data_IF_498069227294
#
_entry.id   IF_498069227294
#
_cell.length_a   1.000
_cell.length_b   1.000
_cell.length_c   1.000
_cell.angle_alpha   90.00
_cell.angle_beta   90.00
_cell.angle_gamma   90.00
#
_symmetry.space_group_name_H-M   'P 1'
#
loop_
_entity.id
_entity.type
_entity.pdbx_description
1 polymer ?
#
# COMPACT_ATOMS: atom_id res chain seq x y z
N UNK A 1 16.90 11.02 -0.49
CA UNK A 1 17.26 12.60 -0.31
C UNK A 1 15.94 13.48 -1.20
N UNK A 2 15.57 14.41 -0.70
CA UNK A 2 14.53 15.50 -0.86
C UNK A 2 15.37 16.54 -2.22
N UNK A 3 14.15 17.13 -2.95
CA UNK A 3 14.18 18.16 -3.87
C UNK A 3 14.62 18.99 -3.15
N UNK A 4 15.47 19.89 -4.43
CA UNK A 4 16.14 21.21 -3.68
C UNK A 4 14.33 22.66 -3.29
N UNK A 5 14.44 22.84 -2.15
CA UNK A 5 13.02 23.46 -1.69
C UNK A 5 12.56 24.55 -2.96
N UNK A 6 13.68 25.40 -3.88
CA UNK A 6 13.44 26.19 -4.58
C UNK A 6 12.72 25.36 -5.90
N UNK A 7 12.49 24.52 -6.27
CA UNK A 7 11.90 23.50 -7.02
C UNK A 7 10.63 23.12 -7.08
N UNK A 8 10.60 23.34 -5.59
CA UNK A 8 9.00 22.56 -4.80
C UNK A 8 9.27 20.94 -4.78
N UNK A 9 7.83 20.10 -4.33
CA UNK A 9 7.42 18.87 -4.62
C UNK A 9 7.54 18.06 -5.84
N UNK A 10 8.17 17.36 -6.39
CA UNK A 10 7.42 16.48 -7.28
C UNK A 10 6.29 15.94 -7.45
N UNK A 11 5.18 16.55 -8.68
CA UNK A 11 3.33 15.80 -8.65
C UNK A 11 3.66 14.93 -10.23
N UNK A 12 2.74 14.15 -10.27
CA UNK A 12 2.32 14.11 -11.85
C UNK A 12 1.33 14.11 -11.96
N UNK A 13 1.40 15.25 -12.92
CA UNK A 13 0.28 15.91 -13.65
C UNK A 13 -0.72 14.94 -14.02
N UNK A 14 -0.78 13.83 -14.57
CA UNK A 14 -1.45 12.63 -14.71
C UNK A 14 -2.67 12.53 -13.56
N UNK A 15 -1.61 12.00 -12.37
CA UNK A 15 -2.21 11.73 -11.65
C UNK A 15 -3.29 12.63 -10.48
N UNK A 16 -2.83 13.90 -10.53
CA UNK A 16 -3.57 14.94 -10.59
C UNK A 16 -4.85 15.61 -10.99
N UNK A 17 -4.91 15.20 -12.60
CA UNK A 17 -6.48 15.31 -13.07
C UNK A 17 -6.69 14.15 -12.90
N UNK A 18 -6.38 12.90 -12.38
CA UNK A 18 -7.17 12.08 -12.36
C UNK A 18 -7.90 12.07 -11.27
N UNK A 19 -6.97 12.74 -9.77
CA UNK A 19 -7.83 12.94 -8.70
C UNK A 19 -8.80 14.09 -8.26
N UNK A 20 -8.88 14.94 -9.47
CA UNK A 20 -9.76 15.89 -9.67
C UNK A 20 -11.06 16.03 -10.39
N UNK A 21 -10.77 14.24 -10.88
CA UNK A 21 -12.14 13.78 -11.70
C UNK A 21 -12.63 12.86 -10.62
N UNK A 22 -12.29 12.48 -9.32
CA UNK A 22 -12.82 11.58 -8.46
C UNK A 22 -13.76 12.68 -7.42
N UNK A 23 -14.37 12.03 -6.53
CA UNK A 23 -15.44 12.60 -5.35
C UNK A 23 -14.29 11.88 -4.42
N UNK A 24 -13.70 12.59 -2.87
CA UNK A 24 -13.74 12.37 -1.88
C UNK A 24 -14.55 11.40 -1.18
N UNK A 25 -13.95 10.29 -1.15
CA UNK A 25 -14.49 8.93 -0.79
C UNK A 25 -14.52 8.09 -1.84
N UNK A 26 -14.30 7.73 -2.79
CA UNK A 26 -14.31 7.18 -3.61
C UNK A 26 -13.33 6.07 -3.77
N UNK A 27 -13.71 4.52 -3.24
CA UNK A 27 -13.18 3.97 -3.25
C UNK A 27 -12.35 3.31 -4.33
N UNK A 28 -12.03 4.09 -5.52
CA UNK A 28 -11.28 3.75 -6.63
C UNK A 28 -10.51 3.28 -6.49
N UNK A 29 -8.95 2.10 -7.26
CA UNK A 29 -7.73 2.32 -6.83
C UNK A 29 -7.39 3.28 -8.45
N UNK A 30 -6.50 4.10 -8.03
CA UNK A 30 -5.85 4.91 -8.91
C UNK A 30 -4.57 4.08 -9.37
N UNK A 31 -4.41 3.10 -10.75
CA UNK A 31 -3.36 2.69 -10.83
C UNK A 31 -2.29 4.04 -11.51
N UNK A 32 -0.83 3.91 -10.69
CA UNK A 32 0.43 4.57 -10.90
C UNK A 32 1.44 3.83 -11.23
N UNK A 33 2.22 4.17 -12.45
CA UNK A 33 3.70 3.86 -12.30
C UNK A 33 4.60 5.09 -11.61
N UNK A 34 4.35 6.44 -11.43
CA UNK A 34 4.75 7.48 -10.83
C UNK A 34 5.40 6.91 -9.57
N UNK A 35 6.39 6.23 -9.38
CA UNK A 35 6.99 5.87 -7.97
C UNK A 35 7.88 7.14 -7.53
N UNK A 36 8.08 8.42 -8.41
CA UNK A 36 9.00 9.00 -7.86
C UNK A 36 8.09 10.23 -7.25
N UNK A 37 6.52 10.58 -7.69
CA UNK A 37 5.77 11.18 -7.23
C UNK A 37 5.28 11.41 -5.52
N UNK A 38 6.02 12.85 -5.10
CA UNK A 38 5.42 13.48 -3.52
C UNK A 38 4.05 13.30 -3.38
N UNK A 39 3.66 12.71 -2.35
CA UNK A 39 2.57 12.79 -1.53
C UNK A 39 1.93 13.88 -1.12
N UNK A 40 0.71 14.40 -1.88
CA UNK A 40 0.43 16.25 -2.06
C UNK A 40 -1.27 16.34 -0.93
N UNK A 41 -1.47 17.11 -0.05
CA UNK A 41 -2.60 16.62 0.99
C UNK A 41 -3.73 16.17 -0.09
N UNK A 42 -3.98 17.08 -0.96
CA UNK A 42 -5.26 16.22 -2.04
C UNK A 42 -5.30 15.00 -2.58
N UNK A 43 -4.52 14.33 -1.73
CA UNK A 43 -4.44 12.68 -2.29
C UNK A 43 -4.67 11.84 -1.05
N UNK A 44 -5.04 12.47 -0.12
CA UNK A 44 -5.38 11.89 1.29
C UNK A 44 -7.16 11.57 1.15
N UNK A 45 -6.96 10.01 1.68
CA UNK A 45 -8.48 9.53 1.04
C UNK A 45 -8.68 8.67 0.15
N UNK A 46 -7.51 8.83 -0.85
CA UNK A 46 -7.68 7.93 -2.12
C UNK A 46 -6.61 6.60 -2.00
N UNK A 47 -6.99 5.75 -2.66
CA UNK A 47 -6.29 4.52 -2.65
C UNK A 47 -5.69 4.49 -4.13
N UNK A 48 -4.03 4.53 -4.07
CA UNK A 48 -3.43 4.65 -5.37
C UNK A 48 -2.50 2.77 -5.32
N UNK A 49 -2.55 1.92 -6.51
CA UNK A 49 -2.44 0.85 -7.04
C UNK A 49 -0.93 1.61 -7.46
N UNK A 50 0.25 1.50 -6.81
CA UNK A 50 1.79 1.85 -6.93
C UNK A 50 2.28 0.45 -7.44
N UNK A 51 2.90 1.15 -8.59
CA UNK A 51 4.28 -0.52 -9.33
C UNK A 51 4.83 -0.75 -8.40
N UNK A 52 5.42 -2.54 -8.46
CA UNK A 52 6.35 -2.66 -7.66
C UNK A 52 7.54 -3.40 -9.03
N UNK A 53 7.30 -3.29 -9.93
CA UNK A 53 7.63 -3.56 -11.15
C UNK A 53 7.31 -5.15 -11.46
N UNK A 54 6.26 -5.41 -10.77
CA UNK A 54 5.28 -7.23 -11.00
C UNK A 54 3.62 -6.43 -11.04
N UNK A 55 3.68 -5.88 -10.03
CA UNK A 55 1.91 -5.55 -9.57
C UNK A 55 1.63 -4.42 -9.22
N UNK A 56 0.76 -4.03 -9.16
CA UNK A 56 0.64 -2.71 -8.16
C UNK A 56 -0.63 -2.95 -7.32
N UNK A 57 0.55 -2.59 -6.19
CA UNK A 57 -0.39 -2.61 -4.77
C UNK A 57 -0.84 -1.32 -4.28
N UNK A 58 -1.76 -1.67 -3.35
CA UNK A 58 -2.89 -0.87 -3.55
C UNK A 58 -2.36 -0.38 -1.90
N UNK A 59 -2.35 0.95 -2.22
CA UNK A 59 -1.80 1.81 -0.88
C UNK A 59 -2.81 2.99 -0.61
N UNK A 60 -3.24 2.88 0.38
CA UNK A 60 -4.49 3.95 1.34
C UNK A 60 -3.68 4.65 2.36
N UNK A 61 -3.84 6.21 1.20
CA UNK A 61 -3.23 7.60 1.78
C UNK A 61 -3.81 8.28 3.26
N UNK A 62 -3.07 8.04 3.91
CA UNK A 62 -3.43 9.07 5.20
C UNK A 62 -2.45 10.40 5.72
N UNK A 63 -2.79 10.90 6.54
CA UNK A 63 -2.10 12.36 6.55
C UNK A 63 -0.38 12.12 6.67
N UNK A 64 -0.41 11.38 7.82
CA UNK A 64 1.13 11.07 8.15
C UNK A 64 2.05 10.69 6.61
N UNK A 65 1.57 10.19 5.71
CA UNK A 65 2.23 9.90 4.42
C UNK A 65 2.45 11.18 3.36
N UNK A 66 2.30 12.24 3.66
CA UNK A 66 2.43 13.45 3.30
C UNK A 66 3.80 13.96 2.93
N UNK A 67 4.42 14.20 1.96
CA UNK A 67 5.66 14.80 2.16
C UNK A 67 6.49 13.56 1.33
N UNK A 68 6.29 12.20 1.75
CA UNK A 68 6.65 10.95 0.87
C UNK A 68 6.29 10.92 -0.39
N UNK A 69 7.71 9.51 -0.63
CA UNK A 69 7.17 9.19 -2.12
C UNK A 69 6.19 7.98 -2.07
N UNK A 70 5.22 8.10 -3.39
CA UNK A 70 4.52 6.72 -3.31
C UNK A 70 5.32 5.11 -3.43
N UNK A 71 6.72 5.57 -4.06
CA UNK A 71 7.70 4.44 -4.65
C UNK A 71 7.70 3.89 -2.52
N UNK A 72 8.12 4.52 -2.24
CA UNK A 72 8.13 4.06 -0.06
C UNK A 72 7.71 2.83 0.15
N UNK A 73 5.82 3.16 -0.19
CA UNK A 73 5.14 2.19 0.01
C UNK A 73 4.77 0.96 -0.68
N UNK A 74 5.81 0.94 -1.74
CA UNK A 74 5.87 -0.26 -2.50
C UNK A 74 7.55 -0.93 -2.40
N UNK A 75 7.21 -2.25 -1.84
CA UNK A 75 8.58 -2.65 -1.81
C UNK A 75 9.00 -3.46 -2.85
N UNK A 76 9.92 -3.39 -3.49
CA UNK A 76 10.35 -4.13 -5.16
C UNK A 76 10.81 -5.60 -5.28
N UNK A 77 12.04 -5.81 -3.79
CA UNK A 77 12.01 -6.66 -4.04
C UNK A 77 12.10 -7.77 -2.22
N UNK A 78 11.57 -8.55 -2.67
CA UNK A 78 11.36 -9.60 -1.44
C UNK A 78 12.55 -9.72 -0.77
N UNK A 79 12.59 -9.61 0.68
CA UNK A 79 13.92 -9.49 1.53
C UNK A 79 13.62 -11.02 1.94
N UNK A 80 14.72 -11.36 1.39
CA UNK A 80 14.80 -12.94 1.74
C UNK A 80 15.85 -12.93 3.28
N UNK A 81 15.97 -13.24 4.48
CA UNK A 81 16.19 -13.47 6.00
C UNK A 81 17.51 -15.02 5.44
N UNK A 82 18.18 -14.96 5.64
CA UNK A 82 19.35 -15.99 6.17
C UNK A 82 19.02 -16.37 6.91
N UNK A 83 17.75 -17.02 7.06
CA UNK A 83 17.28 -17.69 8.37
C UNK A 83 17.50 -19.50 7.93
N UNK A 84 18.80 -20.26 9.01
CA UNK A 84 18.63 -21.44 9.18
C UNK A 84 16.92 -22.26 9.20
N UNK A 85 17.21 -23.73 8.89
CA UNK A 85 15.72 -24.56 8.64
C UNK A 85 14.94 -24.22 9.67
N UNK A 86 15.43 -24.28 11.29
CA UNK A 86 14.31 -23.88 12.03
C UNK A 86 13.98 -22.49 12.43
N UNK A 87 13.73 -21.27 11.79
CA UNK A 87 13.88 -19.89 11.50
C UNK A 87 12.21 -20.70 10.44
N UNK A 88 12.62 -21.15 9.26
CA UNK A 88 11.35 -21.79 8.52
C UNK A 88 10.30 -22.20 8.86
N UNK A 89 10.71 -23.30 9.83
CA UNK A 89 9.76 -23.84 10.75
C UNK A 89 9.27 -22.85 11.54
N UNK A 90 9.45 -21.91 12.16
CA UNK A 90 8.71 -21.08 12.70
C UNK A 90 7.88 -20.00 12.25
N UNK A 91 8.14 -19.64 10.96
CA UNK A 91 7.94 -18.72 10.08
C UNK A 91 6.76 -19.70 9.73
N UNK A 92 6.45 -20.76 8.81
CA UNK A 92 5.48 -21.89 8.73
C UNK A 92 4.91 -21.93 9.53
N UNK A 93 5.10 -22.32 10.52
CA UNK A 93 3.83 -22.44 11.72
C UNK A 93 3.60 -21.12 12.09
N UNK A 94 3.90 -19.65 12.57
CA UNK A 94 3.28 -18.29 12.49
C UNK A 94 2.54 -18.37 10.95
N UNK A 95 2.50 -18.42 9.95
CA UNK A 95 1.72 -18.56 8.66
C UNK A 95 0.91 -19.26 8.78
N UNK A 96 0.54 -20.54 9.31
CA UNK A 96 -0.70 -21.43 9.46
C UNK A 96 -1.46 -20.86 10.47
N UNK A 97 -0.88 -20.73 11.64
CA UNK A 97 -1.19 -20.01 12.80
C UNK A 97 -2.29 -18.96 11.90
N UNK A 98 -1.58 -17.85 11.60
CA UNK A 98 -2.63 -16.73 10.48
C UNK A 98 -3.57 -17.18 10.11
N UNK A 99 -3.52 -18.22 9.12
CA UNK A 99 -4.42 -18.86 7.98
C UNK A 99 -5.56 -19.67 8.99
N UNK A 100 -5.24 -20.60 10.09
CA UNK A 100 -6.58 -20.95 10.98
C UNK A 100 -7.13 -19.73 11.79
N UNK A 101 -6.38 -18.79 12.19
CA UNK A 101 -7.30 -17.63 12.97
C UNK A 101 -7.98 -16.41 11.98
N UNK A 102 -7.76 -16.55 10.98
CA UNK A 102 -8.23 -16.27 10.09
C UNK A 102 -9.10 -16.86 9.04
N UNK A 103 -9.11 -18.19 9.28
CA UNK A 103 -10.89 -19.17 8.59
C UNK A 103 -11.76 -19.47 9.87
N UNK A 104 -11.28 -18.90 11.11
CA UNK A 104 -12.02 -19.69 12.14
C UNK A 104 -12.47 -17.69 12.55
N UNK A 105 -11.96 -17.13 12.28
CA UNK A 105 -12.96 -15.41 12.11
C UNK A 105 -13.90 -15.64 11.27
N UNK A 106 -13.54 -16.29 10.42
CA UNK A 106 -14.31 -16.58 9.06
C UNK A 106 -16.15 -17.45 9.31
N UNK A 107 -15.32 -18.13 9.86
CA UNK A 107 -16.61 -19.11 10.51
C UNK A 107 -17.76 -18.91 11.52
N UNK A 108 -16.85 -17.92 12.35
CA UNK A 108 -18.29 -17.37 13.15
C UNK A 108 -19.08 -16.35 13.08
N UNK A 109 -19.35 -15.70 11.94
CA UNK A 109 -20.53 -15.07 11.74
C UNK A 109 -21.50 -15.33 11.03
N UNK A 110 -21.63 -16.85 10.94
CA UNK A 110 -22.57 -17.68 10.68
C UNK A 110 -23.65 -18.66 11.71
N UNK A 111 -23.18 -17.91 12.72
CA UNK A 111 -24.08 -18.64 13.85
C UNK A 111 -25.06 -17.92 14.52
N UNK A 112 -25.02 -16.51 14.37
CA UNK A 112 -25.85 -15.73 15.64
C UNK A 112 -27.18 -14.83 14.69
N UNK A 113 -27.65 -15.59 13.87
CA UNK A 113 -29.12 -15.56 13.20
C UNK A 113 -29.88 -16.94 13.02
N UNK A 114 -30.45 -16.96 14.18
CA UNK A 114 -31.25 -17.71 14.30
C UNK A 114 -32.26 -18.13 15.25
#
# INVERSE_FOLDING_TARGET
>A
MSRSLKKGPYVDERLLKKIGNLRAGDKTIIKTWSRACTIVPEMIGFTFGVHNGKVHIPVFITEDMVGHKLGEFSSTRKFVRHGGRMQKELEAAQRQKEIETAQAAKAAPAEEKK
#
